data_IF_422975146690
#
_entry.id   IF_422975146690
#
_cell.length_a   1.000
_cell.length_b   1.000
_cell.length_c   1.000
_cell.angle_alpha   90.00
_cell.angle_beta   90.00
_cell.angle_gamma   90.00
#
_symmetry.space_group_name_H-M   'P 1'
#
loop_
_entity.id
_entity.type
_entity.pdbx_description
1 polymer ?
#
# COMPACT_ATOMS: atom_id res chain seq x y z
N UNK A 1 -7.39 -8.23 14.12
CA UNK A 1 -6.80 -6.74 14.26
C UNK A 1 -6.00 -6.46 15.30
N UNK A 2 -6.97 -6.18 16.47
CA UNK A 2 -6.13 -6.15 17.93
C UNK A 2 -4.92 -7.24 18.46
N UNK A 3 -6.29 -8.33 18.45
CA UNK A 3 -4.99 -9.14 19.28
C UNK A 3 -3.66 -9.55 18.12
N UNK A 4 -3.48 -8.81 16.97
CA UNK A 4 -2.20 -9.55 15.58
C UNK A 4 -1.74 -7.58 15.79
N UNK A 5 -1.60 -6.71 16.28
CA UNK A 5 -1.18 -5.49 16.64
C UNK A 5 -1.16 -4.89 15.05
N UNK A 6 -1.66 -5.22 13.78
CA UNK A 6 -1.53 -4.94 12.52
C UNK A 6 -2.75 -4.27 12.21
N UNK A 7 -2.56 -3.32 10.80
CA UNK A 7 -3.27 -2.67 9.76
C UNK A 7 -3.93 -3.20 9.43
N UNK A 8 -5.19 -2.76 8.68
CA UNK A 8 -5.49 -3.36 7.40
C UNK A 8 -6.73 -2.16 6.75
N UNK A 9 -5.96 -2.02 5.57
CA UNK A 9 -6.57 -0.87 4.49
C UNK A 9 -7.66 -1.91 3.70
N UNK A 10 -8.69 -1.34 3.46
CA UNK A 10 -9.80 -1.54 2.35
C UNK A 10 -9.64 -0.65 1.37
N UNK A 11 -9.79 -1.02 0.04
CA UNK A 11 -9.68 -0.13 -1.35
C UNK A 11 -10.95 -0.70 -1.99
N UNK A 12 -11.83 0.18 -1.67
CA UNK A 12 -13.11 -0.23 -2.31
C UNK A 12 -13.59 0.57 -3.78
N UNK A 13 -13.71 -0.39 -4.88
CA UNK A 13 -13.82 0.08 -6.09
C UNK A 13 -15.33 -0.47 -7.37
N UNK A 14 -15.77 0.40 -7.92
CA UNK A 14 -17.38 0.23 -8.43
C UNK A 14 -16.52 -1.40 -9.22
N UNK A 15 -17.83 -2.24 -9.12
CA UNK A 15 -17.54 -3.59 -10.16
C UNK A 15 -18.26 -3.11 -11.29
N UNK A 16 -17.42 -3.31 -12.82
CA UNK A 16 -17.45 -3.19 -13.96
C UNK A 16 -18.78 -3.79 -14.33
N UNK A 17 -19.83 -2.83 -14.92
CA UNK A 17 -21.32 -3.51 -15.12
C UNK A 17 -21.15 -4.76 -16.46
N UNK A 18 -20.07 -4.60 -17.31
CA UNK A 18 -20.51 -5.27 -18.83
C UNK A 18 -18.96 -6.35 -18.83
N UNK A 19 -18.51 -6.56 -17.56
CA UNK A 19 -17.19 -7.04 -17.47
C UNK A 19 -17.54 -8.75 -16.91
N UNK A 20 -17.81 -10.28 -17.75
CA UNK A 20 -18.13 -10.69 -17.20
C UNK A 20 -17.23 -11.46 -16.32
N UNK A 21 -17.23 -12.63 -15.40
CA UNK A 21 -15.88 -13.05 -14.24
C UNK A 21 -15.32 -13.59 -14.48
N UNK A 22 -14.84 -14.38 -16.36
CA UNK A 22 -13.33 -15.19 -16.23
C UNK A 22 -12.80 -13.94 -16.67
N UNK A 23 -13.40 -12.46 -17.28
CA UNK A 23 -12.48 -11.28 -17.60
C UNK A 23 -11.79 -10.61 -16.35
N UNK A 24 -12.92 -10.36 -15.30
CA UNK A 24 -13.10 -9.42 -14.17
C UNK A 24 -11.59 -10.10 -13.07
N UNK A 25 -12.10 -11.79 -12.62
CA UNK A 25 -11.09 -12.20 -12.13
C UNK A 25 -9.41 -11.83 -11.92
N UNK A 26 -9.05 -11.98 -13.24
CA UNK A 26 -7.24 -11.61 -13.32
C UNK A 26 -7.28 -10.04 -13.27
N UNK A 27 -8.16 -9.48 -13.30
CA UNK A 27 -7.93 -8.04 -12.93
C UNK A 27 -8.07 -7.87 -11.53
N UNK A 28 -9.01 -8.23 -11.15
CA UNK A 28 -9.01 -8.03 -9.67
C UNK A 28 -7.58 -8.41 -8.81
N UNK A 29 -7.32 -9.75 -9.34
CA UNK A 29 -6.13 -10.51 -8.54
C UNK A 29 -4.81 -9.27 -8.87
N UNK A 30 -4.83 -8.59 -10.27
CA UNK A 30 -3.90 -7.85 -10.64
C UNK A 30 -3.63 -6.48 -9.64
N UNK A 31 -5.39 -6.21 -9.53
CA UNK A 31 -5.38 -4.80 -8.74
C UNK A 31 -4.79 -4.73 -7.24
N UNK A 32 -5.16 -6.40 -6.53
CA UNK A 32 -5.08 -6.52 -5.34
C UNK A 32 -3.38 -6.50 -5.55
N UNK A 33 -2.77 -7.34 -6.37
CA UNK A 33 -1.15 -7.48 -6.14
C UNK A 33 -0.54 -5.68 -5.96
N UNK A 34 -1.25 -4.65 -7.11
CA UNK A 34 -0.79 -3.41 -7.18
C UNK A 34 -1.15 -2.64 -5.82
N UNK A 35 -2.15 -2.82 -5.16
CA UNK A 35 -2.27 -2.43 -3.99
C UNK A 35 -1.34 -2.67 -2.62
N UNK A 36 -1.17 -3.96 -3.20
CA UNK A 36 -0.18 -4.48 -2.17
C UNK A 36 1.69 -4.06 -2.60
N UNK A 37 2.17 -4.22 -3.20
CA UNK A 37 2.96 -3.11 -4.16
C UNK A 37 3.19 -1.67 -3.87
N UNK A 38 2.03 -1.09 -4.28
CA UNK A 38 2.39 0.38 -3.88
C UNK A 38 2.39 0.68 -2.37
N UNK A 39 2.07 -0.36 -1.87
CA UNK A 39 1.92 -0.36 0.25
C UNK A 39 3.50 -0.33 0.36
N UNK A 40 3.79 -1.70 -0.19
CA UNK A 40 5.31 -2.01 -0.12
C UNK A 40 6.60 -0.51 -1.04
N UNK A 41 6.26 -0.27 -1.97
CA UNK A 41 6.79 0.78 -2.46
C UNK A 41 7.16 2.20 -1.32
N UNK A 42 6.11 2.51 -0.56
CA UNK A 42 5.80 3.32 0.20
C UNK A 42 6.13 2.95 1.88
N UNK A 43 6.87 1.46 1.52
CA UNK A 43 7.86 1.20 2.92
C UNK A 43 7.13 0.59 4.04
N UNK A 44 5.96 0.19 3.28
CA UNK A 44 4.94 -0.42 4.71
C UNK A 44 5.51 -1.90 4.45
N UNK A 45 5.64 -2.82 5.19
CA UNK A 45 5.74 -4.10 5.82
C UNK A 45 4.46 -4.92 5.31
N UNK A 46 3.94 -5.12 4.34
CA UNK A 46 3.16 -6.05 3.89
C UNK A 46 2.71 -7.41 4.13
N UNK A 47 2.01 -7.73 4.96
CA UNK A 47 2.27 -9.18 5.79
C UNK A 47 0.79 -9.92 4.69
N UNK A 48 0.10 -9.14 4.10
CA UNK A 48 -0.54 -10.09 2.96
C UNK A 48 -1.80 -9.12 2.11
N UNK A 49 -2.72 -9.83 1.24
CA UNK A 49 -3.40 -9.25 0.56
C UNK A 49 -4.78 -9.86 0.60
N UNK A 50 -5.77 -9.75 0.16
CA UNK A 50 -7.13 -10.16 -0.52
C UNK A 50 -7.74 -9.77 -1.35
N UNK A 51 -9.33 -10.21 -2.21
CA UNK A 51 -9.81 -9.27 -2.57
C UNK A 51 -11.47 -10.69 -2.44
N UNK A 52 -12.26 -9.34 -2.36
CA UNK A 52 -13.55 -10.32 -3.25
C UNK A 52 -14.43 -9.30 -3.62
N UNK A 53 -15.39 -9.66 -5.20
CA UNK A 53 -16.29 -9.15 -5.41
C UNK A 53 -17.83 -9.42 -4.89
N UNK A 54 -18.69 -8.03 -5.15
CA UNK A 54 -20.18 -8.24 -4.79
C UNK A 54 -20.97 -7.97 -6.36
N UNK A 55 -21.85 -7.61 -6.23
CA UNK A 55 -22.71 -7.31 -7.56
C UNK A 55 -22.41 -5.93 -7.97
N UNK A 56 -21.92 -5.28 -6.60
CA UNK A 56 -21.57 -3.57 -7.16
C UNK A 56 -20.22 -3.20 -7.15
N UNK A 57 -19.19 -3.81 -5.98
CA UNK A 57 -18.06 -3.46 -6.05
C UNK A 57 -17.24 -4.63 -5.50
N UNK A 58 -15.92 -3.57 -5.97
CA UNK A 58 -15.07 -4.99 -6.09
C UNK A 58 -13.57 -4.81 -4.60
N UNK A 59 -13.51 -5.13 -3.52
CA UNK A 59 -13.19 -4.91 -2.22
C UNK A 59 -11.69 -5.52 -2.68
N UNK A 60 -10.32 -4.88 -2.42
CA UNK A 60 -9.26 -5.09 -1.88
C UNK A 60 -8.40 -4.82 -0.81
N UNK A 61 -7.93 -5.73 0.02
CA UNK A 61 -7.53 -5.46 1.31
C UNK A 61 -6.25 -6.00 1.64
N UNK A 62 -5.30 -5.23 1.95
CA UNK A 62 -3.67 -5.11 2.58
C UNK A 62 -3.80 -5.11 4.17
N UNK A 63 -2.93 -6.09 4.21
CA UNK A 63 -2.71 -6.33 5.76
C UNK A 63 -1.23 -5.69 5.74
N UNK A 64 -0.57 -4.87 6.77
CA UNK A 64 0.25 -3.98 7.14
C UNK A 64 0.63 -4.27 8.49
N UNK A 65 2.26 -4.24 8.82
CA UNK A 65 2.71 -3.95 10.40
C UNK A 65 2.01 -3.12 11.02
N UNK A 66 2.53 -2.08 10.68
CA UNK A 66 1.98 -0.81 11.09
C UNK A 66 0.86 0.31 9.99
N UNK A 67 -0.15 1.12 10.57
CA UNK A 67 -0.99 2.02 9.66
C UNK A 67 -0.63 3.23 9.24
N UNK A 68 0.69 3.39 10.08
CA UNK A 68 1.22 5.19 9.95
C UNK A 68 2.56 4.68 10.41
N UNK A 69 3.43 5.52 9.04
CA UNK A 69 5.27 5.75 9.07
C UNK A 69 5.60 6.72 9.75
N UNK A 70 6.99 6.82 10.06
CA UNK A 70 7.49 7.80 11.08
C UNK A 70 7.34 9.32 9.60
N UNK A 71 7.31 10.48 10.17
CA UNK A 71 7.40 11.59 9.24
C UNK A 71 8.79 12.28 8.57
N UNK A 72 9.70 11.52 9.37
CA UNK A 72 11.01 10.97 8.66
C UNK A 72 11.38 10.22 7.24
N UNK A 73 11.80 10.53 6.32
CA UNK A 73 12.35 9.15 5.41
C UNK A 73 13.45 9.77 4.62
N UNK A 74 14.22 8.57 4.89
CA UNK A 74 15.76 8.78 4.68
C UNK A 74 15.74 8.79 2.76
N UNK A 75 16.33 9.47 2.14
CA UNK A 75 16.97 9.67 0.95
C UNK A 75 17.92 9.33 0.64
N UNK A 76 18.50 7.87 -0.14
CA UNK A 76 19.31 7.45 -0.86
C UNK A 76 20.21 8.58 -2.32
N UNK A 77 21.15 9.35 -1.54
CA UNK A 77 22.02 9.76 -2.95
C UNK A 77 23.21 9.17 -3.51
N UNK A 78 24.00 9.41 -4.38
CA UNK A 78 24.97 8.59 -5.32
C UNK A 78 25.84 8.01 -3.81
N UNK A 79 26.81 7.04 -4.69
CA UNK A 79 28.28 7.06 -4.00
C UNK A 79 29.07 7.82 -3.83
N UNK A 80 29.66 8.58 -2.76
CA UNK A 80 30.67 9.70 -2.37
C UNK A 80 31.56 9.00 -3.99
N UNK A 81 32.41 9.90 -4.34
CA UNK A 81 33.34 10.40 -5.22
C UNK A 81 32.83 9.93 -6.78
N UNK A 82 31.42 9.43 -6.85
CA UNK A 82 31.29 9.79 -8.55
C UNK A 82 31.32 10.72 -8.80
N UNK A 83 30.76 11.65 -10.31
CA UNK A 83 30.40 12.36 -10.83
C UNK A 83 29.09 13.44 -10.75
N UNK A 84 28.23 12.11 -9.84
CA UNK A 84 27.20 13.09 -9.51
C UNK A 84 27.29 13.62 -8.00
N UNK A 85 28.00 13.45 -7.46
CA UNK A 85 28.16 13.99 -5.83
C UNK A 85 28.07 15.52 -6.44
N UNK A 86 28.11 16.71 -6.94
CA UNK A 86 28.29 17.72 -7.19
C UNK A 86 26.81 18.08 -7.35
N UNK A 87 26.26 17.57 -8.53
CA UNK A 87 24.55 17.82 -8.70
C UNK A 87 23.75 17.19 -7.46
N UNK A 88 24.26 16.58 -6.80
CA UNK A 88 23.32 16.34 -5.52
C UNK A 88 23.62 17.11 -4.27
N UNK A 89 24.91 17.90 -3.94
CA UNK A 89 25.63 18.58 -3.02
C UNK A 89 24.28 19.98 -3.25
N UNK A 90 24.58 20.11 -4.69
CA UNK A 90 23.59 21.57 -5.00
C UNK A 90 22.34 21.32 -5.24
N UNK A 91 21.68 20.02 -5.46
CA UNK A 91 20.47 20.23 -4.81
C UNK A 91 19.56 20.30 -3.80
N UNK A 92 20.25 19.26 -3.15
CA UNK A 92 20.05 19.11 -1.64
C UNK A 92 20.98 19.63 -0.20
N UNK A 93 21.90 20.11 -0.78
CA UNK A 93 22.61 21.39 0.13
C UNK A 93 22.06 22.83 0.09
N UNK A 94 21.08 23.28 -0.92
CA UNK A 94 20.56 24.19 -1.23
C UNK A 94 19.73 25.18 0.35
N UNK A 95 19.74 26.00 0.80
CA UNK A 95 19.03 26.82 1.85
C UNK A 95 17.83 26.23 2.07
N UNK A 96 16.99 26.33 0.42
CA UNK A 96 15.59 26.53 0.38
C UNK A 96 15.62 24.76 0.37
N UNK A 97 16.24 23.66 0.56
CA UNK A 97 15.89 22.61 0.08
C UNK A 97 15.42 21.97 0.95
N UNK A 98 14.19 20.90 0.73
CA UNK A 98 13.13 20.15 1.51
C UNK A 98 13.72 18.94 2.46
N UNK A 99 14.71 19.34 3.21
CA UNK A 99 15.62 18.62 4.36
C UNK A 99 15.24 18.66 5.66
N UNK A 100 14.93 17.90 6.31
CA UNK A 100 15.15 18.03 7.54
C UNK A 100 16.43 17.49 8.30
N UNK A 101 17.66 16.68 7.90
CA UNK A 101 18.89 17.11 8.02
C UNK A 101 20.20 16.42 6.82
N UNK A 102 21.09 16.32 6.62
CA UNK A 102 22.19 16.49 5.55
C UNK A 102 22.13 17.55 4.84
N UNK A 103 22.96 17.40 3.22
CA UNK A 103 23.54 15.93 3.45
C UNK A 103 24.49 15.51 4.30
N UNK A 104 24.13 14.05 4.01
CA UNK A 104 25.87 13.07 4.85
C UNK A 104 25.92 12.05 4.29
N UNK A 105 26.74 11.75 5.37
CA UNK A 105 27.84 10.30 4.27
C UNK A 105 27.21 9.05 5.48
N UNK A 106 26.92 7.88 4.61
CA UNK A 106 26.33 6.84 5.82
C UNK A 106 27.61 6.21 5.83
N UNK A 107 27.26 4.97 6.38
CA UNK A 107 28.75 4.39 6.88
C UNK A 107 28.81 3.54 6.14
N UNK A 108 28.44 3.17 4.71
CA UNK A 108 28.93 2.55 3.66
C UNK A 108 29.39 3.22 2.47
N UNK A 109 29.78 4.60 2.93
CA UNK A 109 30.49 5.95 1.82
C UNK A 109 29.02 6.27 0.78
N UNK A 110 27.81 5.76 1.37
CA UNK A 110 26.86 6.54 0.13
C UNK A 110 25.85 8.02 0.90
N UNK A 111 25.83 8.53 0.30
CA UNK A 111 25.24 10.18 0.40
C UNK A 111 24.19 9.79 0.59
N UNK A 112 23.46 10.64 1.81
CA UNK A 112 21.87 10.74 1.90
C UNK A 112 21.61 11.93 2.31
N UNK A 113 20.16 11.95 2.50
CA UNK A 113 19.24 13.11 3.06
C UNK A 113 18.59 13.09 3.85
N UNK A 114 17.69 13.32 4.56
CA UNK A 114 16.40 12.55 5.50
C UNK A 114 15.54 14.04 5.06
N UNK A 115 14.15 13.26 4.52
CA UNK A 115 12.84 14.98 4.21
C UNK A 115 11.97 14.16 4.88
N UNK A 116 10.74 15.38 4.80
CA UNK A 116 9.85 15.04 5.29
C UNK A 116 8.65 14.22 4.31
N UNK A 117 7.90 13.36 4.63
CA UNK A 117 6.72 12.46 4.26
C UNK A 117 5.42 13.20 4.08
N UNK A 118 5.28 13.28 2.43
CA UNK A 118 3.97 14.55 2.21
C UNK A 118 2.68 13.31 2.97
N UNK A 119 2.51 11.90 2.99
CA UNK A 119 1.36 11.30 3.86
C UNK A 119 2.32 10.08 4.54
N UNK A 120 1.69 10.01 5.67
CA UNK A 120 2.10 9.01 6.46
C UNK A 120 1.48 7.45 6.98
N UNK A 121 0.29 8.17 6.60
CA UNK A 121 -0.94 6.87 6.90
C UNK A 121 -1.26 6.03 5.25
N UNK A 122 -1.39 4.73 5.57
CA UNK A 122 -1.79 3.48 4.00
C UNK A 122 -3.09 4.03 3.85
N UNK A 123 -3.42 4.38 4.12
CA UNK A 123 -5.11 5.26 3.43
C UNK A 123 -4.96 6.24 2.35
N UNK A 124 -4.07 7.33 3.17
CA UNK A 124 -4.23 8.56 2.63
C UNK A 124 -2.54 7.92 0.65
N UNK A 125 -1.90 7.40 1.60
CA UNK A 125 -0.61 6.86 0.34
C UNK A 125 -1.43 6.05 -1.02
N UNK A 126 -2.37 4.95 -0.77
CA UNK A 126 -2.94 4.19 -1.56
C UNK A 126 -4.17 5.18 -2.55
N UNK A 127 -4.75 6.19 -1.54
CA UNK A 127 -5.87 7.56 -2.03
C UNK A 127 -5.11 8.13 -3.02
N UNK A 128 -4.07 8.42 -2.79
CA UNK A 128 -3.09 9.31 -3.34
C UNK A 128 -2.66 8.73 -5.02
N UNK A 129 -2.58 7.67 -4.85
CA UNK A 129 -1.56 6.68 -5.55
C UNK A 129 -2.68 5.93 -6.63
N UNK A 130 -4.37 5.92 -6.16
CA UNK A 130 -4.86 5.02 -6.79
C UNK A 130 -5.27 5.66 -8.71
N UNK A 131 -5.20 6.67 -8.52
CA UNK A 131 -5.62 7.15 -10.02
C UNK A 131 -4.91 6.78 -10.39
N UNK A 132 -3.39 7.04 -10.51
CA UNK A 132 -2.70 6.26 -11.30
C UNK A 132 -1.42 4.97 -11.43
N UNK A 133 -2.19 4.07 -10.86
CA UNK A 133 -2.30 2.64 -10.57
C UNK A 133 -2.63 2.09 -12.05
N UNK A 134 -1.61 0.68 -12.30
CA UNK A 134 -2.16 -0.35 -12.62
C UNK A 134 -3.08 -0.88 -12.61
N UNK A 135 -4.13 -1.14 -12.58
CA UNK A 135 -5.45 -2.09 -12.16
C UNK A 135 -6.19 -3.11 -13.07
N UNK A 136 -5.74 -2.78 -13.80
CA UNK A 136 -6.59 -3.45 -15.14
C UNK A 136 -7.48 -2.46 -16.49
N UNK A 137 -7.93 -2.85 -17.06
CA UNK A 137 -8.06 -1.80 -18.00
C UNK A 137 -9.35 -1.63 -17.86
N UNK A 138 -10.42 -2.45 -16.62
CA UNK A 138 -11.80 -2.16 -16.99
C UNK A 138 -11.95 -1.52 -15.41
N UNK A 139 -11.00 -2.32 -14.25
CA UNK A 139 -10.89 -1.71 -13.06
C UNK A 139 -10.59 -0.05 -13.07
N UNK A 140 -9.38 0.17 -13.75
CA UNK A 140 -8.64 1.88 -14.46
C UNK A 140 -10.30 2.48 -14.40
N UNK A 141 -11.38 2.21 -15.04
CA UNK A 141 -12.12 3.20 -15.42
C UNK A 141 -12.95 3.28 -14.00
N UNK A 142 -12.80 2.11 -13.13
CA UNK A 142 -13.94 2.26 -12.44
C UNK A 142 -13.65 2.66 -10.85
N UNK A 143 -12.38 3.19 -10.97
CA UNK A 143 -11.65 4.54 -9.95
C UNK A 143 -12.20 5.71 -9.61
N UNK A 144 -13.32 6.11 -10.67
CA UNK A 144 -14.15 7.73 -10.23
C UNK A 144 -14.34 7.86 -9.09
N UNK A 145 -15.33 8.84 -8.70
CA UNK A 145 -15.45 9.45 -7.49
C UNK A 145 -16.09 8.80 -6.42
N UNK A 146 -16.02 7.24 -7.17
CA UNK A 146 -16.99 5.70 -5.80
C UNK A 146 -16.16 5.03 -5.51
N UNK A 147 -14.49 5.51 -5.41
CA UNK A 147 -13.57 4.81 -5.20
C UNK A 147 -13.15 5.35 -3.90
N UNK A 148 -13.29 4.22 -2.71
CA UNK A 148 -12.48 4.51 -1.43
C UNK A 148 -11.84 3.99 -0.82
N UNK A 149 -10.65 4.47 -0.22
CA UNK A 149 -10.11 3.95 0.93
C UNK A 149 -9.97 4.10 2.16
N UNK A 150 -10.07 3.04 3.17
CA UNK A 150 -10.89 3.39 4.26
C UNK A 150 -9.96 2.47 5.19
N UNK A 151 -9.93 2.16 6.58
CA UNK A 151 -9.03 1.46 7.48
C UNK A 151 -10.50 0.49 7.52
N UNK A 152 -10.35 -0.51 7.77
CA UNK A 152 -11.17 -1.73 8.16
C UNK A 152 -11.96 -2.05 9.03
N UNK A 153 -12.05 -0.98 10.06
CA UNK A 153 -13.04 -0.62 10.97
C UNK A 153 -13.80 0.48 10.33
N UNK A 154 -13.81 0.60 9.89
CA UNK A 154 -14.30 2.22 9.10
C UNK A 154 -15.28 1.30 7.60
N UNK A 155 -14.96 0.42 7.26
CA UNK A 155 -15.65 -0.14 6.00
C UNK A 155 -16.91 -1.03 6.54
N UNK A 156 -17.48 -0.17 5.48
CA UNK A 156 -18.94 -1.21 5.73
C UNK A 156 -19.44 -2.45 5.87
N UNK A 157 -19.98 -3.38 6.64
CA UNK A 157 -20.00 -4.29 6.26
C UNK A 157 -20.62 -4.96 5.23
N UNK A 158 -20.23 -5.74 4.89
CA UNK A 158 -20.98 -6.49 3.60
C UNK A 158 -20.44 -8.12 3.69
N UNK A 159 -21.21 -8.97 2.68
CA UNK A 159 -20.83 -10.16 2.15
C UNK A 159 -19.33 -10.43 1.48
N UNK A 160 -18.85 -9.78 0.41
CA UNK A 160 -17.52 -9.82 0.21
C UNK A 160 -16.43 -8.99 0.85
N UNK A 161 -16.75 -8.13 1.88
CA UNK A 161 -15.44 -7.66 3.15
C UNK A 161 -15.44 -9.09 3.94
N UNK A 162 -16.45 -9.71 4.03
CA UNK A 162 -16.11 -10.98 5.15
C UNK A 162 -15.68 -11.74 5.03
N UNK A 163 -15.54 -12.33 3.17
CA UNK A 163 -15.04 -13.45 2.25
C UNK A 163 -13.27 -13.06 2.43
N UNK A 164 -13.25 -11.20 1.76
CA UNK A 164 -11.50 -11.41 1.96
C UNK A 164 -11.06 -11.11 3.09
N UNK A 165 -11.87 -10.40 4.44
CA UNK A 165 -11.29 -10.74 5.49
C UNK A 165 -10.96 -12.05 5.62
N UNK A 166 -11.76 -12.67 5.63
CA UNK A 166 -11.43 -14.37 5.85
C UNK A 166 -10.50 -15.31 5.04
N UNK A 167 -10.69 -14.40 3.66
CA UNK A 167 -9.00 -14.86 2.71
C UNK A 167 -7.57 -14.62 3.27
N UNK A 168 -7.93 -12.72 3.55
CA UNK A 168 -6.64 -12.45 4.29
C UNK A 168 -6.00 -13.52 5.49
N UNK A 169 -6.84 -13.52 6.64
CA UNK A 169 -6.74 -14.14 7.88
C UNK A 169 -6.67 -15.58 7.98
N UNK A 170 -7.34 -16.27 7.24
CA UNK A 170 -7.47 -17.60 6.90
C UNK A 170 -5.29 -18.25 6.40
N UNK A 171 -4.53 -17.84 6.36
CA UNK A 171 -3.24 -18.19 5.49
C UNK A 171 -2.97 -19.15 6.73
N UNK A 172 -3.53 -20.20 6.48
CA UNK A 172 -3.08 -21.65 7.08
C UNK A 172 -3.80 -22.67 6.03
N UNK A 173 -2.90 -23.80 5.91
CA UNK A 173 -2.78 -24.86 4.95
C UNK A 173 -4.39 -25.68 5.05
N UNK A 174 -5.09 -25.89 4.57
CA UNK A 174 -6.57 -26.29 4.32
C UNK A 174 -6.58 -27.50 5.06
N UNK A 175 -6.04 -28.45 4.89
CA UNK A 175 -5.55 -29.67 6.00
C UNK A 175 -5.19 -29.39 7.52
N UNK A 176 -4.81 -28.20 7.87
CA UNK A 176 -4.73 -28.06 9.66
C UNK A 176 -5.78 -27.70 10.34
N UNK A 177 -6.15 -29.37 11.58
CA UNK A 177 -6.95 -28.55 11.87
C UNK A 177 -7.27 -27.19 12.89
N UNK A 178 -8.64 -26.62 13.00
CA UNK A 178 -8.40 -25.00 13.33
C UNK A 178 -7.32 -24.25 14.65
N UNK A 179 -6.57 -23.76 15.09
CA UNK A 179 -6.16 -23.02 16.52
C UNK A 179 -6.70 -23.19 17.06
N UNK A 180 -6.74 -23.79 18.36
CA UNK A 180 -7.33 -23.64 19.35
C UNK A 180 -7.05 -22.18 20.10
N UNK A 181 -8.60 -21.36 20.12
CA UNK A 181 -8.61 -19.76 20.74
C UNK A 181 -7.29 -19.55 21.48
N UNK A 182 -6.92 -18.62 21.12
CA UNK A 182 -5.70 -18.17 22.53
C UNK A 182 -6.28 -17.25 23.01
N UNK A 183 -6.05 -17.34 24.06
CA UNK A 183 -6.61 -16.57 25.35
C UNK A 183 -6.34 -15.18 25.64
#
# INVERSE_FOLDING_TARGET
MAARGTHVTVVGLARPERVVDDTLYPQVRKAERAVAEEAHRADFVVLGSAAAVDPERVLLLVEVTHGRRAAVRPQDGPPAGLDRVAQYLEKWGAPDAPVLQGPYVRADGSLAVETRRTERDLESVLQSALPKMSLGKDLAVAHGPAAEVCDLAAAPESPALARARDELLAKRLPWLAPAPPVD
#
